data_IF_126585408723
#
_entry.id   IF_126585408723
#
_cell.length_a   1.000
_cell.length_b   1.000
_cell.length_c   1.000
_cell.angle_alpha   90.00
_cell.angle_beta   90.00
_cell.angle_gamma   90.00
#
_symmetry.space_group_name_H-M   'P 1'
#
loop_
_entity.id
_entity.type
_entity.pdbx_description
1 polymer ?
#
# COMPACT_ATOMS: atom_id res chain seq x y z
N UNK A 1 -10.62 6.18 5.15
CA UNK A 1 -10.84 5.74 3.20
C UNK A 1 -11.92 5.83 2.75
N UNK A 2 -11.47 5.91 1.21
CA UNK A 2 -12.90 5.98 0.32
C UNK A 2 -13.76 4.14 0.54
N UNK A 3 -15.18 4.35 0.34
CA UNK A 3 -15.57 2.60 0.15
C UNK A 3 -15.15 1.63 -0.54
N UNK A 4 -14.44 2.40 -1.93
CA UNK A 4 -13.61 1.37 -2.73
C UNK A 4 -12.58 0.94 -2.05
N UNK A 5 -11.75 1.82 -1.80
CA UNK A 5 -10.75 1.63 -0.73
C UNK A 5 -10.59 0.39 0.30
N UNK A 6 -11.65 0.58 0.86
CA UNK A 6 -12.24 -0.53 1.88
C UNK A 6 -12.51 -1.64 1.54
N UNK A 7 -13.16 -1.96 0.49
CA UNK A 7 -13.48 -3.16 -0.11
C UNK A 7 -12.12 -3.88 -1.12
N UNK A 8 -11.34 -2.47 -1.94
CA UNK A 8 -9.63 -2.98 -2.17
C UNK A 8 -9.13 -3.58 -1.07
N UNK A 9 -9.12 -2.77 0.00
CA UNK A 9 -8.29 -3.36 1.03
C UNK A 9 -8.71 -4.40 1.84
N UNK A 10 -9.84 -4.73 1.87
CA UNK A 10 -10.71 -6.17 2.59
C UNK A 10 -10.27 -7.69 1.37
N UNK A 11 -10.34 -6.91 0.09
CA UNK A 11 -10.29 -8.21 -0.82
C UNK A 11 -8.65 -8.36 -1.30
N UNK A 12 -7.58 -7.92 -0.73
CA UNK A 12 -6.12 -7.78 -0.32
C UNK A 12 -5.83 -8.53 0.68
N UNK A 13 -5.69 -8.43 1.83
CA UNK A 13 -5.88 -8.88 3.02
C UNK A 13 -6.61 -10.67 3.32
N UNK A 14 -7.64 -10.64 3.19
CA UNK A 14 -8.01 -11.51 2.91
C UNK A 14 -8.01 -12.68 1.38
N UNK A 15 -7.09 -12.19 0.59
CA UNK A 15 -6.97 -12.92 -0.75
C UNK A 15 -6.67 -14.46 -0.48
N UNK A 16 -6.02 -14.99 -0.05
CA UNK A 16 -5.76 -16.32 0.18
C UNK A 16 -6.51 -17.10 1.01
N UNK A 17 -7.15 -16.51 1.97
CA UNK A 17 -7.93 -17.13 3.39
C UNK A 17 -9.68 -16.74 2.85
N UNK A 18 -10.02 -15.96 1.87
CA UNK A 18 -10.84 -15.44 1.66
C UNK A 18 -12.53 -16.63 2.22
N UNK A 19 -12.50 -18.00 1.84
CA UNK A 19 -13.21 -19.04 1.85
C UNK A 19 -13.46 -19.40 3.36
N UNK A 20 -11.58 -19.26 4.30
CA UNK A 20 -11.91 -19.24 5.62
C UNK A 20 -12.40 -18.33 6.66
N UNK A 21 -12.63 -16.76 5.88
CA UNK A 21 -12.88 -15.56 6.76
C UNK A 21 -13.86 -15.90 7.13
N UNK A 22 -14.51 -15.28 8.55
CA UNK A 22 -15.50 -15.40 9.33
C UNK A 22 -17.06 -15.21 8.91
N UNK A 23 -17.07 -14.22 7.17
CA UNK A 23 -18.37 -14.48 6.92
C UNK A 23 -18.68 -15.04 5.79
N UNK A 24 -17.92 -16.66 5.84
CA UNK A 24 -18.68 -17.24 4.49
C UNK A 24 -18.94 -18.70 5.49
N UNK A 25 -18.17 -19.31 6.74
CA UNK A 25 -18.44 -19.92 7.57
C UNK A 25 -18.40 -21.53 6.99
N UNK A 26 -17.08 -21.56 6.29
CA UNK A 26 -17.35 -22.79 5.25
C UNK A 26 -17.07 -24.14 6.12
N UNK A 27 -15.68 -23.86 7.02
CA UNK A 27 -14.99 -25.08 7.60
C UNK A 27 -14.76 -24.38 9.00
N UNK A 28 -14.54 -25.39 10.20
CA UNK A 28 -14.33 -25.54 11.33
C UNK A 28 -12.98 -25.45 11.25
N UNK A 29 -12.07 -24.41 11.73
CA UNK A 29 -10.18 -24.65 11.89
C UNK A 29 -9.85 -24.89 13.16
N UNK A 30 -8.68 -25.45 13.17
CA UNK A 30 -7.61 -26.39 14.35
C UNK A 30 -7.22 -24.96 14.62
N UNK A 31 -7.03 -24.99 15.86
CA UNK A 31 -6.80 -23.79 16.87
C UNK A 31 -5.04 -23.68 15.66
N UNK A 32 -4.29 -24.57 15.39
CA UNK A 32 -3.50 -23.97 14.55
C UNK A 32 -3.79 -23.60 13.04
N UNK A 33 -4.64 -24.03 12.42
CA UNK A 33 -4.77 -23.77 11.16
C UNK A 33 -5.37 -22.32 11.44
N UNK A 34 -6.38 -22.02 12.62
CA UNK A 34 -6.05 -20.10 12.34
C UNK A 34 -5.50 -19.69 13.26
N UNK A 35 -4.35 -19.80 14.02
CA UNK A 35 -2.90 -19.39 14.15
C UNK A 35 -2.38 -18.91 12.13
N UNK A 36 -2.42 -19.72 11.65
CA UNK A 36 -1.80 -20.07 10.27
C UNK A 36 -2.68 -18.62 9.45
N UNK A 37 -3.67 -19.39 9.43
CA UNK A 37 -4.61 -18.04 8.83
C UNK A 37 -4.50 -16.48 9.31
N UNK A 38 -4.81 -16.42 10.76
CA UNK A 38 -4.31 -14.92 11.11
C UNK A 38 -2.72 -14.18 10.89
N UNK A 39 -1.82 -15.31 11.30
CA UNK A 39 -0.45 -14.58 10.93
C UNK A 39 -0.67 -14.39 9.07
N UNK A 40 -1.68 -15.12 7.86
CA UNK A 40 -1.24 -14.73 6.77
C UNK A 40 -2.00 -13.46 6.85
N UNK A 41 -3.29 -13.46 7.53
CA UNK A 41 -4.39 -12.25 7.02
C UNK A 41 -3.33 -10.79 7.68
N UNK A 42 -2.86 -10.97 8.79
CA UNK A 42 -2.50 -9.76 9.83
C UNK A 42 -0.99 -9.12 8.63
N UNK A 43 0.13 -9.82 8.43
CA UNK A 43 0.78 -9.82 6.82
C UNK A 43 0.16 -8.62 6.32
N UNK A 44 -0.63 -9.94 5.41
CA UNK A 44 -0.99 -9.66 4.04
C UNK A 44 -1.89 -8.44 4.25
N UNK A 45 -2.75 -7.38 5.51
CA UNK A 45 -3.79 -6.87 5.89
C UNK A 45 -2.35 -5.71 6.06
N UNK A 46 -0.98 -5.95 7.02
CA UNK A 46 -0.06 -4.91 6.97
C UNK A 46 0.21 -3.68 5.61
N UNK A 47 0.19 -5.17 5.25
CA UNK A 47 0.95 -4.85 3.33
C UNK A 47 -0.10 -3.97 2.23
N UNK A 48 -0.99 -4.74 2.28
CA UNK A 48 -2.06 -4.13 1.96
C UNK A 48 -2.97 -3.17 2.17
N UNK A 49 -2.67 -2.46 3.19
CA UNK A 49 -3.10 -1.26 3.89
C UNK A 49 -1.86 -0.09 3.39
N UNK A 50 -0.75 -0.27 3.66
CA UNK A 50 0.26 0.45 2.69
C UNK A 50 0.25 0.64 1.69
N UNK A 51 -0.15 -0.33 0.40
CA UNK A 51 -0.20 -0.41 -0.77
C UNK A 51 -1.28 0.10 -1.93
N UNK A 52 -2.39 0.01 -0.39
CA UNK A 52 -3.36 0.57 -1.17
C UNK A 52 -3.75 2.07 -0.33
N UNK A 53 -3.00 2.38 0.24
CA UNK A 53 -3.24 3.62 0.65
C UNK A 53 -2.03 5.14 -0.34
N UNK A 54 -1.11 4.34 -0.06
CA UNK A 54 0.30 4.74 -0.71
C UNK A 54 -0.32 5.14 -2.05
N UNK A 55 -0.58 3.82 -2.44
CA UNK A 55 -0.99 3.74 -4.14
C UNK A 55 -1.78 4.42 -4.43
N UNK A 56 -3.34 4.45 -4.06
CA UNK A 56 -3.78 5.30 -4.56
C UNK A 56 -3.88 7.21 -4.21
N UNK A 57 -2.66 7.45 -3.31
CA UNK A 57 -2.59 8.53 -2.68
C UNK A 57 -1.64 9.09 -4.21
N UNK A 58 -0.49 8.27 -4.38
CA UNK A 58 -0.09 8.67 -5.56
C UNK A 58 -0.86 9.02 -7.15
N UNK A 59 -1.49 7.69 -7.08
CA UNK A 59 -2.01 7.80 -8.41
C UNK A 59 -2.79 9.48 -8.10
N UNK A 60 -3.51 9.77 -7.02
CA UNK A 60 -4.27 11.02 -7.07
C UNK A 60 -2.88 11.88 -6.96
N UNK A 61 -2.39 12.23 -6.36
CA UNK A 61 -1.10 13.52 -6.74
C UNK A 61 -1.33 13.23 -8.40
N UNK A 62 -0.52 12.23 -9.05
CA UNK A 62 -0.33 12.09 -10.46
C UNK A 62 -1.41 13.03 -11.17
N UNK A 63 -2.52 12.45 -10.99
CA UNK A 63 -4.01 12.65 -11.62
C UNK A 63 -3.92 14.18 -11.66
N UNK A 64 -3.87 14.97 -10.17
CA UNK A 64 -4.21 16.01 -9.75
C UNK A 64 -3.17 17.18 -10.61
N UNK A 65 -1.73 16.71 -10.72
CA UNK A 65 -0.65 17.59 -11.01
C UNK A 65 -0.51 17.41 -12.62
N UNK A 66 -0.98 16.53 -13.28
CA UNK A 66 -0.64 15.98 -14.54
C UNK A 66 -1.80 15.96 -16.05
N UNK A 67 -3.03 15.52 -15.22
CA UNK A 67 -4.28 15.62 -15.91
C UNK A 67 -4.85 16.81 -16.01
N UNK A 68 -5.38 16.97 -14.66
CA UNK A 68 -5.88 18.54 -14.42
C UNK A 68 -5.66 20.06 -14.69
N UNK A 69 -4.26 19.66 -15.08
CA UNK A 69 -3.61 20.95 -15.53
C UNK A 69 -4.38 21.05 -17.37
N UNK A 70 -4.96 20.63 -17.59
CA UNK A 70 -5.51 20.46 -19.78
C UNK A 70 -6.67 21.54 -18.92
N UNK A 71 -7.21 22.11 -18.01
CA UNK A 71 -8.16 22.97 -18.35
C UNK A 71 -8.39 24.36 -17.26
N UNK A 72 -7.44 24.13 -16.89
CA UNK A 72 -7.19 25.22 -15.54
C UNK A 72 -6.00 25.90 -14.87
N UNK A 73 -6.25 27.06 -15.17
CA UNK A 73 -4.95 28.49 -14.85
C UNK A 73 -3.69 27.96 -13.70
N UNK A 74 -2.44 28.18 -13.62
CA UNK A 74 -1.66 27.14 -13.57
C UNK A 74 -1.31 27.89 -12.14
N UNK A 75 -2.12 27.36 -11.23
CA UNK A 75 -2.06 27.48 -9.86
C UNK A 75 -0.78 26.57 -9.19
N UNK A 76 0.37 27.31 -9.02
CA UNK A 76 1.61 26.77 -9.08
C UNK A 76 1.25 25.43 -7.93
N UNK A 77 1.16 24.17 -7.90
CA UNK A 77 0.98 23.12 -6.99
C UNK A 77 2.45 23.35 -6.42
N UNK A 78 2.61 24.00 -5.19
CA UNK A 78 3.67 23.52 -4.40
C UNK A 78 4.44 22.42 -4.33
N UNK A 79 6.05 22.59 -5.21
CA UNK A 79 6.65 21.58 -5.12
C UNK A 79 7.46 20.87 -3.84
N UNK A 80 7.45 21.95 -2.84
CA UNK A 80 7.90 21.64 -1.58
C UNK A 80 6.41 20.44 -0.70
N UNK A 81 5.11 20.60 -1.14
CA UNK A 81 4.09 20.13 -0.50
C UNK A 81 4.50 18.47 -1.34
N UNK A 82 4.94 18.22 -2.73
CA UNK A 82 4.87 17.02 -3.53
C UNK A 82 5.84 16.29 -2.38
N UNK A 83 7.50 16.86 -2.30
CA UNK A 83 8.58 16.71 -1.80
C UNK A 83 8.21 16.27 0.01
N UNK A 84 7.03 16.83 0.42
CA UNK A 84 6.83 16.76 1.54
C UNK A 84 5.99 15.15 1.78
N UNK A 85 4.97 14.58 0.79
CA UNK A 85 4.26 13.48 0.73
C UNK A 85 5.04 12.74 0.18
N UNK A 86 6.04 12.68 -0.90
CA UNK A 86 6.65 11.88 -1.28
C UNK A 86 7.86 11.01 0.23
N UNK A 87 8.21 11.57 0.75
CA UNK A 87 9.06 11.28 2.03
C UNK A 87 8.23 10.48 3.04
N UNK A 88 6.91 11.32 3.38
CA UNK A 88 6.08 10.34 3.97
C UNK A 88 5.87 9.34 3.83
N UNK A 89 5.13 8.90 2.16
CA UNK A 89 5.50 7.75 1.85
C UNK A 89 6.38 6.82 1.86
N UNK A 90 7.51 7.06 1.54
CA UNK A 90 9.20 6.42 1.63
C UNK A 90 9.13 5.94 3.06
N UNK A 91 9.01 6.98 4.37
CA UNK A 91 9.28 6.51 5.41
C UNK A 91 7.62 5.65 5.83
N UNK A 92 6.83 5.72 5.41
CA UNK A 92 6.12 4.46 5.76
C UNK A 92 6.08 3.27 5.03
N UNK A 93 6.91 3.27 3.77
CA UNK A 93 7.72 2.16 3.00
C UNK A 93 8.47 1.50 4.08
N UNK A 94 9.25 1.92 4.44
CA UNK A 94 10.38 1.88 5.30
C UNK A 94 10.12 1.30 6.82
N UNK A 95 8.75 2.05 7.52
CA UNK A 95 8.53 1.38 8.64
C UNK A 95 7.75 -0.22 8.12
N UNK A 96 7.12 -0.64 6.84
CA UNK A 96 6.28 -1.50 6.95
C UNK A 96 7.43 -2.47 6.31
N UNK A 97 9.13 -2.11 5.75
CA UNK A 97 9.65 -2.96 5.51
C UNK A 97 10.73 -3.52 7.18
N UNK A 98 10.65 -2.52 7.73
CA UNK A 98 11.36 -2.85 9.18
C UNK A 98 10.00 -3.97 9.98
N UNK A 99 8.99 -3.70 9.92
CA UNK A 99 7.90 -4.19 10.66
C UNK A 99 8.12 -5.88 9.93
N UNK A 100 8.57 -5.95 8.21
CA UNK A 100 8.47 -7.34 7.90
C UNK A 100 9.79 -8.11 8.20
N UNK A 101 10.82 -7.43 8.84
CA UNK A 101 12.20 -7.68 8.96
C UNK A 101 13.09 -7.87 7.67
N UNK A 102 12.67 -6.67 6.68
CA UNK A 102 13.21 -6.83 5.66
C UNK A 102 13.89 -5.50 4.86
N UNK A 103 14.73 -4.98 6.12
CA UNK A 103 15.61 -3.90 6.13
C UNK A 103 16.70 -4.20 5.36
N UNK A 104 17.60 -5.41 5.73
CA UNK A 104 18.81 -6.01 4.74
C UNK A 104 18.38 -6.73 3.50
N UNK A 105 17.19 -6.61 3.45
CA UNK A 105 17.01 -7.60 1.57
C UNK A 105 15.88 -6.38 0.82
N UNK A 106 15.89 -5.20 1.13
CA UNK A 106 15.47 -4.17 0.47
C UNK A 106 16.77 -3.39 -0.04
N UNK A 107 16.64 -3.39 -1.38
CA UNK A 107 17.89 -2.60 -2.75
C UNK A 107 16.62 -1.56 -2.82
N UNK A 108 17.28 -0.32 -2.93
CA UNK A 108 16.36 1.00 -3.61
C UNK A 108 17.85 1.49 -3.96
N UNK A 109 17.22 2.60 -5.10
CA UNK A 109 18.14 3.50 -5.50
C UNK A 109 17.76 4.75 -4.74
N UNK A 110 18.78 5.08 -3.59
CA UNK A 110 19.24 6.32 -2.94
C UNK A 110 18.87 7.72 -3.87
N UNK A 111 19.44 7.91 -5.13
CA UNK A 111 18.98 9.40 -6.01
C UNK A 111 17.78 8.73 -6.80
N UNK A 112 17.42 7.59 -6.91
CA UNK A 112 16.11 7.18 -8.32
C UNK A 112 17.07 6.11 -8.46
N UNK A 113 16.56 5.89 -9.59
CA UNK A 113 17.55 4.47 -10.27
C UNK A 113 17.66 5.43 -11.80
N UNK A 114 18.67 4.84 -11.92
CA UNK A 114 18.82 5.27 -13.63
C UNK A 114 18.07 4.67 -14.33
N UNK A 115 17.55 5.71 -15.74
CA UNK A 115 17.17 5.02 -16.80
C UNK A 115 17.42 3.49 -17.24
N UNK A 116 18.48 2.87 -17.10
CA UNK A 116 18.91 2.37 -17.51
C UNK A 116 19.53 1.22 -16.41
N UNK A 117 19.58 1.43 -15.14
CA UNK A 117 19.64 0.54 -13.94
C UNK A 117 18.26 -0.42 -13.88
N UNK A 118 18.40 -2.00 -13.90
CA UNK A 118 17.88 -2.78 -13.87
C UNK A 118 18.24 -3.13 -12.54
#
# INVERSE_FOLDING_TARGET
MSTLGEKTLSKCQYQYTRLLAPDFDTVQLTPEEALIMSAVEETLGNICLWVVTAGLAIEREWLDRFERLQYSSPGTKSFTALVSRLNSWQTGLEELMAWLGWVDQWTYCKDGCAQDEI
#
